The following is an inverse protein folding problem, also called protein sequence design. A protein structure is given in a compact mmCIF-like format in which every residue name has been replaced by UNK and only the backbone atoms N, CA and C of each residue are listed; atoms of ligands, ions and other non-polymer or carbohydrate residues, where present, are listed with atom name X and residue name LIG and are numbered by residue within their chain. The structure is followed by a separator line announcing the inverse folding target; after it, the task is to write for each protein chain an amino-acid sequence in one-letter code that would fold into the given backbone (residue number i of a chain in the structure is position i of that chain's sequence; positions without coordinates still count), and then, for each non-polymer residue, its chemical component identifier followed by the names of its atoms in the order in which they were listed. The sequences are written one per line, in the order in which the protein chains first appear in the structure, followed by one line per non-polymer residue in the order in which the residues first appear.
data_IF_382493372975
#
_entry.id   IF_382493372975
#
_cell.length_a   1.000
_cell.length_b   1.000
_cell.length_c   1.000
_cell.angle_alpha   90.00
_cell.angle_beta   90.00
_cell.angle_gamma   90.00
#
_symmetry.space_group_name_H-M   'P 1'
#
loop_
_entity.id
_entity.type
_entity.pdbx_description
1 polymer ?
#
# COMPACT_ATOMS: atom_id res chain seq x y z
N UNK A 1 11.09 11.12 -16.47
CA UNK A 1 10.10 10.46 -15.22
C UNK A 1 10.51 9.56 -14.44
N UNK A 2 9.58 10.17 -13.20
CA UNK A 2 9.65 8.95 -11.78
C UNK A 2 9.24 7.89 -12.29
N UNK A 3 9.55 6.86 -11.47
CA UNK A 3 9.32 5.38 -11.86
C UNK A 3 7.63 5.66 -11.06
N UNK A 4 7.08 4.77 -10.98
CA UNK A 4 5.57 4.29 -9.81
C UNK A 4 5.88 3.34 -9.00
N UNK A 5 6.09 4.19 -8.02
CA UNK A 5 6.27 3.13 -6.79
C UNK A 5 5.40 2.96 -5.62
N UNK A 6 4.85 2.03 -5.46
CA UNK A 6 3.80 1.58 -4.59
C UNK A 6 4.16 0.68 -3.38
N UNK A 7 3.80 0.63 -2.18
CA UNK A 7 3.82 -0.34 -1.39
C UNK A 7 2.85 -1.36 -1.11
N UNK A 8 2.55 -2.96 -1.31
CA UNK A 8 2.02 -3.94 -1.59
C UNK A 8 1.95 -4.52 -0.09
N UNK A 9 0.37 -4.41 0.36
CA UNK A 9 0.38 -5.37 1.54
C UNK A 9 -0.44 -6.48 0.90
N UNK A 10 -0.30 -7.25 1.71
CA UNK A 10 -0.18 -9.14 1.91
C UNK A 10 -1.57 -9.04 2.14
N UNK A 11 -2.61 -8.60 2.11
CA UNK A 11 -4.26 -8.83 1.51
C UNK A 11 -4.22 -8.90 0.32
N UNK A 12 -3.43 -8.37 -0.48
CA UNK A 12 -3.85 -8.38 -2.13
C UNK A 12 -2.86 -9.87 -2.45
N UNK A 13 -1.93 -10.80 -1.94
CA UNK A 13 -1.26 -11.33 -1.72
C UNK A 13 -2.25 -12.95 -1.08
N UNK A 14 -2.56 -12.60 -0.71
CA UNK A 14 -3.84 -13.34 0.13
C UNK A 14 -4.54 -13.61 -1.07
N UNK A 15 -5.63 -12.27 -1.07
CA UNK A 15 -6.79 -12.56 -1.89
C UNK A 15 -6.17 -13.09 -3.57
N UNK A 16 -5.41 -12.64 -4.08
CA UNK A 16 -4.65 -13.41 -5.06
C UNK A 16 -4.64 -15.06 -5.15
N UNK A 17 -4.04 -15.38 -3.67
CA UNK A 17 -3.88 -17.19 -3.64
C UNK A 17 -5.66 -17.42 -3.50
N UNK A 18 -6.22 -17.05 -2.90
CA UNK A 18 -8.11 -17.22 -2.36
C UNK A 18 -8.67 -17.49 -4.35
N UNK A 19 -8.13 -16.83 -5.31
CA UNK A 19 -8.42 -16.94 -6.83
C UNK A 19 -9.52 -15.23 -6.60
N UNK A 20 -9.23 -14.17 -6.12
CA UNK A 20 -10.00 -12.80 -6.55
C UNK A 20 -9.11 -12.31 -8.08
N UNK A 21 -10.65 -11.96 -8.73
CA UNK A 21 -9.55 -11.77 -9.63
C UNK A 21 -9.42 -10.48 -9.88
N UNK A 22 -9.73 -9.52 -9.30
CA UNK A 22 -9.11 -8.18 -8.95
C UNK A 22 -7.72 -8.31 -8.56
N UNK A 23 -7.25 -8.85 -7.30
CA UNK A 23 -6.17 -8.89 -6.56
C UNK A 23 -5.28 -10.04 -7.99
N UNK A 24 -5.76 -10.48 -8.61
CA UNK A 24 -4.81 -11.15 -10.27
C UNK A 24 -4.42 -10.04 -10.83
N UNK A 25 -5.40 -9.39 -11.01
CA UNK A 25 -4.75 -7.97 -12.22
C UNK A 25 -3.95 -6.92 -11.41
N UNK A 26 -4.77 -6.68 -9.83
CA UNK A 26 -3.37 -6.09 -9.49
C UNK A 26 -2.45 -6.23 -9.52
N UNK A 27 -2.15 -7.37 -9.15
CA UNK A 27 -0.33 -7.91 -9.13
C UNK A 27 -0.22 -8.67 -10.58
N UNK A 28 -0.86 -8.62 -11.68
CA UNK A 28 -0.23 -9.20 -12.98
C UNK A 28 -0.05 -7.21 -13.59
N UNK A 29 -0.41 -6.11 -13.43
CA UNK A 29 0.11 -5.25 -13.62
C UNK A 29 0.78 -4.50 -13.31
N UNK A 30 0.92 -5.18 -11.62
CA UNK A 30 2.79 -4.45 -10.99
C UNK A 30 3.67 -5.36 -11.40
N UNK A 31 3.64 -6.89 -11.85
CA UNK A 31 4.69 -7.66 -11.78
C UNK A 31 4.91 -7.29 -13.21
N UNK A 32 4.73 -6.99 -14.41
CA UNK A 32 5.20 -6.32 -15.47
C UNK A 32 5.89 -5.49 -15.45
N UNK A 33 5.63 -4.24 -14.70
CA UNK A 33 6.37 -3.14 -14.83
C UNK A 33 7.72 -3.09 -13.64
N UNK A 34 7.77 -3.81 -12.89
CA UNK A 34 9.45 -3.65 -11.93
C UNK A 34 9.57 -4.81 -10.61
N UNK A 35 10.92 -4.76 -10.57
CA UNK A 35 11.75 -5.27 -9.59
C UNK A 35 10.85 -4.86 -8.04
N UNK A 36 10.69 -6.14 -7.17
CA UNK A 36 10.36 -6.42 -5.93
C UNK A 36 11.41 -5.74 -4.94
N UNK A 37 10.80 -4.99 -4.04
CA UNK A 37 11.87 -4.73 -3.19
C UNK A 37 11.49 -5.04 -1.43
N UNK A 38 12.23 -5.23 -0.67
CA UNK A 38 12.27 -5.12 0.62
C UNK A 38 12.55 -4.08 1.39
N UNK A 39 11.37 -3.53 1.95
CA UNK A 39 11.73 -1.86 2.94
C UNK A 39 11.64 -2.78 4.31
N UNK A 40 12.51 -2.06 5.49
CA UNK A 40 13.21 -2.67 6.91
C UNK A 40 12.01 -1.96 7.78
N UNK A 41 11.44 -3.05 8.23
CA UNK A 41 10.75 -2.25 9.38
C UNK A 41 12.03 -1.72 10.87
N UNK A 42 12.59 0.16 10.96
CA UNK A 42 13.07 0.15 12.11
C UNK A 42 12.35 1.06 12.70
N UNK A 43 13.16 1.26 14.28
CA UNK A 43 12.57 1.76 15.34
C UNK A 43 12.00 2.95 14.71
N UNK A 44 11.80 3.77 13.79
CA UNK A 44 11.32 4.94 13.57
C UNK A 44 9.93 4.63 12.80
N UNK A 45 9.86 3.46 12.10
CA UNK A 45 8.88 3.15 11.46
C UNK A 45 7.71 2.57 12.76
N UNK A 46 8.19 2.01 13.69
CA UNK A 46 7.52 1.58 15.04
C UNK A 46 7.36 2.63 15.84
N UNK A 47 7.50 3.57 15.60
CA UNK A 47 7.24 4.44 16.13
C UNK A 47 6.11 5.35 15.80
N UNK A 48 6.12 5.05 14.24
CA UNK A 48 5.32 6.02 13.57
C UNK A 48 4.10 4.91 13.67
N UNK A 49 4.30 3.61 13.84
CA UNK A 49 3.50 2.75 13.73
C UNK A 49 2.54 3.02 15.21
N UNK A 50 3.41 3.43 16.23
CA UNK A 50 2.30 3.69 17.55
C UNK A 50 1.32 4.73 17.71
N UNK A 51 2.16 5.72 17.28
CA UNK A 51 1.57 7.11 16.57
C UNK A 51 -0.19 6.66 16.08
N UNK A 52 0.24 5.83 14.46
CA UNK A 52 -1.04 5.67 13.84
C UNK A 52 -1.93 4.80 14.40
N UNK A 53 -1.25 3.99 15.43
CA UNK A 53 -2.30 3.04 16.15
C UNK A 53 -3.48 3.84 16.91
N UNK A 54 -2.76 4.71 17.97
CA UNK A 54 -3.46 5.92 18.90
C UNK A 54 -4.43 6.73 18.28
N UNK A 55 -3.67 7.07 17.15
CA UNK A 55 -4.66 8.07 16.44
C UNK A 55 -5.91 7.53 15.34
N UNK A 56 -5.60 6.18 14.86
CA UNK A 56 -6.66 5.74 14.03
C UNK A 56 -7.67 4.50 14.27
N UNK A 57 -6.78 4.09 15.57
CA UNK A 57 -7.25 2.25 15.70
C UNK A 57 -7.04 1.36 15.04
N UNK A 58 -5.78 1.71 14.24
CA UNK A 58 -5.87 0.46 13.25
C UNK A 58 -4.93 -0.20 14.12
N UNK A 59 -4.63 -1.78 13.84
CA UNK A 59 -4.15 -3.25 13.80
C UNK A 59 -2.54 -3.02 13.72
N UNK A 60 -2.13 -3.25 14.59
CA UNK A 60 -0.90 -3.59 14.59
C UNK A 60 -0.04 -3.43 13.12
N UNK A 61 -0.75 -4.87 12.28
CA UNK A 61 0.05 -5.14 11.28
C UNK A 61 0.19 -3.95 10.64
N UNK A 62 -1.44 -2.99 9.73
CA UNK A 62 -1.71 -1.79 9.38
C UNK A 62 -1.28 -0.85 9.54
N UNK A 63 -0.70 -0.65 11.16
CA UNK A 63 -0.34 0.08 11.58
C UNK A 63 1.22 0.62 10.84
N UNK A 64 2.05 -0.67 10.98
CA UNK A 64 2.64 -0.82 10.60
C UNK A 64 3.03 -0.93 8.86
N UNK A 65 2.55 -1.01 8.03
CA UNK A 65 2.26 -1.01 6.78
C UNK A 65 2.52 0.47 6.42
N UNK A 66 1.16 1.38 6.87
CA UNK A 66 1.01 2.66 6.77
C UNK A 66 1.76 3.55 7.24
N UNK A 67 2.67 2.97 8.22
CA UNK A 67 4.08 3.81 8.35
C UNK A 67 5.08 3.91 8.05
N UNK A 68 5.34 2.41 7.38
CA UNK A 68 6.32 2.04 6.10
C UNK A 68 6.16 2.89 5.33
N UNK A 69 5.03 3.37 4.48
CA UNK A 69 4.70 3.96 3.81
C UNK A 69 5.05 5.46 3.71
N UNK A 70 4.50 5.96 4.94
CA UNK A 70 5.16 7.26 5.56
C UNK A 70 6.70 7.33 5.68
N UNK A 71 7.56 6.70 6.44
CA UNK A 71 8.78 6.72 6.64
C UNK A 71 9.73 6.35 5.34
N UNK A 72 9.47 5.94 4.43
CA UNK A 72 10.04 5.72 2.82
C UNK A 72 9.42 6.42 1.77
N UNK A 73 8.91 7.68 2.10
CA UNK A 73 7.76 8.22 1.03
C UNK A 73 7.08 8.13 0.23
N UNK A 74 6.62 6.70 -0.10
CA UNK A 74 5.82 5.53 -0.59
C UNK A 74 4.46 6.30 -0.66
N UNK A 75 4.09 6.95 -1.67
CA UNK A 75 3.04 7.92 -1.95
C UNK A 75 1.49 6.44 -2.22
N UNK A 76 2.17 5.35 -2.72
CA UNK A 76 1.00 4.40 -2.94
C UNK A 76 0.40 3.32 -2.04
N UNK A 77 -0.36 2.74 -1.63
CA UNK A 77 -0.71 1.66 -1.37
C UNK A 77 -1.90 0.75 -1.57
N UNK A 78 -0.96 -0.41 -2.27
CA UNK A 78 -1.96 -1.47 -2.44
C UNK A 78 -2.69 -1.85 -1.90
N UNK A 79 -3.31 -1.96 -0.99
CA UNK A 79 -4.27 -3.31 -0.19
C UNK A 79 -6.03 -3.50 -0.63
N UNK A 80 -6.69 -4.13 -0.13
CA UNK A 80 -8.04 -4.38 -0.33
C UNK A 80 -9.02 -4.50 0.95
N UNK A 81 -7.83 -4.06 1.83
CA UNK A 81 -8.70 -4.06 3.20
C UNK A 81 -8.99 -2.37 3.35
N UNK A 82 -10.68 -2.19 3.46
CA UNK A 82 -11.23 -1.35 3.88
C UNK A 82 -11.12 -0.64 5.06
N UNK A 83 -10.06 -0.91 5.73
CA UNK A 83 -9.49 -0.40 6.70
C UNK A 83 -8.54 0.97 7.22
N UNK A 84 -8.23 0.74 5.28
CA UNK A 84 -6.83 1.77 5.12
C UNK A 84 -7.43 3.32 4.46
N UNK A 85 -8.81 3.24 4.41
CA UNK A 85 -9.43 4.35 2.93
C UNK A 85 -9.38 5.57 4.45
N UNK A 86 -9.56 5.72 5.43
CA UNK A 86 -9.75 6.76 6.50
C UNK A 86 -8.19 7.19 6.39
N UNK A 87 -7.40 6.38 6.98
CA UNK A 87 -6.44 6.68 7.70
C UNK A 87 -5.28 7.07 6.05
N UNK A 88 -4.96 6.30 4.66
CA UNK A 88 -4.26 6.45 3.64
C UNK A 88 -4.81 8.23 3.80
N UNK A 89 -5.97 8.69 3.58
CA UNK A 89 -6.79 9.68 3.03
C UNK A 89 -6.29 10.69 3.90
N UNK A 90 -5.92 10.71 5.11
CA UNK A 90 -5.43 12.06 6.56
C UNK A 90 -3.97 11.88 6.50
N UNK A 91 -3.10 10.70 5.78
CA UNK A 91 -1.30 10.57 5.83
C UNK A 91 -1.45 11.05 4.80
N UNK A 92 -2.34 11.63 3.21
CA UNK A 92 -1.51 11.61 2.25
C UNK A 92 -1.31 10.54 1.41
N UNK A 93 -1.20 9.88 1.63
CA UNK A 93 -1.42 8.18 1.08
C UNK A 93 -2.22 7.98 0.01
N UNK A 94 -2.40 7.51 -1.43
CA UNK A 94 -3.13 7.35 -1.80
C UNK A 94 -3.36 5.60 -2.25
N UNK A 95 -4.82 5.08 -1.33
CA UNK A 95 -4.94 3.46 -1.50
C UNK A 95 -5.27 3.00 -2.67
N UNK A 96 -5.34 2.48 -3.02
CA UNK A 96 -5.26 1.47 -4.70
C UNK A 96 -6.14 -0.17 -4.07
N UNK A 97 -7.09 0.33 -4.35
CA UNK A 97 -8.21 -1.08 -4.08
C UNK A 97 -8.32 -2.05 -5.30
N UNK A 98 -8.27 -1.42 -6.92
CA UNK A 98 -8.26 -2.08 -8.13
C UNK A 98 -7.48 -1.18 -8.94
N UNK A 99 -7.26 -2.88 -10.09
CA UNK A 99 -6.85 -2.86 -11.11
C UNK A 99 -6.67 -1.07 -11.86
N UNK A 100 -8.22 -0.97 -12.13
CA UNK A 100 -8.45 0.42 -12.54
C UNK A 100 -8.27 1.68 -12.19
N UNK A 101 -8.07 1.71 -10.72
CA UNK A 101 -7.49 2.52 -9.79
C UNK A 101 -6.07 3.05 -10.18
N UNK A 102 -5.27 1.39 -10.11
CA UNK A 102 -4.31 1.81 -9.86
C UNK A 102 -3.20 2.25 -11.58
N UNK A 103 -4.64 1.81 -12.94
CA UNK A 103 -3.89 2.22 -14.23
C UNK A 103 -4.13 3.54 -13.99
N UNK A 104 -5.42 4.14 -13.66
CA UNK A 104 -4.99 5.73 -13.60
C UNK A 104 -4.16 6.69 -13.32
N UNK A 105 -3.95 6.12 -11.21
CA UNK A 105 -2.46 6.58 -10.88
C UNK A 105 -1.38 6.19 -11.52
N UNK A 106 -1.07 5.30 -12.16
CA UNK A 106 0.04 5.58 -13.14
C UNK A 106 0.16 6.32 -14.14
N UNK A 107 -1.00 6.48 -14.95
CA UNK A 107 -1.04 7.27 -15.94
C UNK A 107 -1.10 8.69 -15.74
N UNK A 108 -1.53 9.07 -14.77
CA UNK A 108 -1.11 10.62 -14.06
C UNK A 108 0.24 10.98 -13.96
N UNK A 109 1.13 10.19 -13.87
CA UNK A 109 2.59 9.95 -13.17
C UNK A 109 3.43 10.17 -14.29
N UNK A 110 2.81 9.81 -15.89
CA UNK A 110 3.63 10.27 -17.20
C UNK A 110 3.43 11.51 -17.50
#
# INVERSE_FOLDING_TARGET
MKSFQAFIDSSVLIEHLKGNPNARNLLQELTIKNLFKFLEANEFVYRISRDLIDKYGLLPNDALILATCKFYGVKYLVSLDDDFEYPCKREGIVLIDSAEKLKEETMKGM
#
